data_IF_085549796758
#
_entry.id   IF_085549796758
#
_cell.length_a   1.000
_cell.length_b   1.000
_cell.length_c   1.000
_cell.angle_alpha   90.00
_cell.angle_beta   90.00
_cell.angle_gamma   90.00
#
_symmetry.space_group_name_H-M   'P 1'
#
loop_
_entity.id
_entity.type
_entity.pdbx_description
1 polymer ?
#
# COMPACT_ATOMS: atom_id res chain seq x y z
N UNK A 1 37.96 -66.87 58.34
CA UNK A 1 36.79 -65.73 58.67
C UNK A 1 38.17 -64.45 57.93
N UNK A 2 37.83 -63.74 56.93
CA UNK A 2 36.13 -63.64 56.23
C UNK A 2 36.58 -63.48 54.71
N UNK A 3 35.01 -63.30 54.13
CA UNK A 3 34.89 -63.37 52.91
C UNK A 3 35.47 -61.58 52.31
N UNK A 4 36.28 -61.70 51.59
CA UNK A 4 36.18 -60.69 51.09
C UNK A 4 35.28 -60.40 49.48
N UNK A 5 33.82 -60.01 49.75
CA UNK A 5 33.07 -60.20 48.05
C UNK A 5 33.65 -58.50 47.85
N UNK A 6 34.47 -58.80 46.38
CA UNK A 6 34.21 -57.69 45.04
C UNK A 6 33.27 -57.50 44.72
N UNK A 7 32.39 -56.49 45.06
CA UNK A 7 31.13 -55.83 44.34
C UNK A 7 31.63 -55.09 43.05
N UNK A 8 31.72 -55.73 41.76
CA UNK A 8 32.09 -55.39 40.76
C UNK A 8 30.89 -54.33 40.69
N UNK A 9 31.16 -53.18 40.31
CA UNK A 9 30.44 -51.97 39.25
C UNK A 9 30.03 -52.35 38.16
N UNK A 10 29.29 -53.01 37.32
CA UNK A 10 28.88 -52.97 36.52
C UNK A 10 28.22 -51.20 35.68
N UNK A 11 29.55 -50.72 35.36
CA UNK A 11 29.33 -49.50 35.25
C UNK A 11 28.09 -49.47 33.67
N UNK A 12 27.12 -49.77 33.82
CA UNK A 12 26.10 -49.89 32.22
C UNK A 12 26.37 -48.79 31.90
N UNK A 13 27.11 -48.72 31.04
CA UNK A 13 27.67 -47.57 29.78
C UNK A 13 25.92 -47.46 28.94
N UNK A 14 25.46 -46.63 29.49
CA UNK A 14 24.53 -45.54 28.66
C UNK A 14 24.62 -45.39 27.54
N UNK A 15 24.89 -46.19 26.06
CA UNK A 15 24.85 -45.90 25.19
C UNK A 15 23.61 -45.04 24.78
N UNK A 16 23.51 -43.65 24.94
CA UNK A 16 22.69 -42.90 24.65
C UNK A 16 22.34 -43.33 23.06
N UNK A 17 21.27 -43.86 22.87
CA UNK A 17 20.33 -43.95 21.45
C UNK A 17 20.46 -42.25 21.09
N UNK A 18 21.67 -41.82 20.58
CA UNK A 18 21.53 -41.23 19.60
C UNK A 18 20.04 -40.92 18.46
N UNK A 19 19.13 -40.18 19.06
CA UNK A 19 17.63 -40.36 18.34
C UNK A 19 18.14 -40.22 16.58
N UNK A 20 18.25 -41.36 15.80
CA UNK A 20 18.38 -41.23 14.43
C UNK A 20 17.15 -40.66 13.97
N UNK A 21 17.02 -39.61 13.88
CA UNK A 21 16.06 -38.46 13.25
C UNK A 21 16.18 -38.47 11.52
N UNK A 22 14.85 -38.96 10.58
CA UNK A 22 14.58 -38.73 9.59
C UNK A 22 15.79 -37.53 8.82
N UNK A 23 16.50 -38.75 7.41
CA UNK A 23 17.74 -37.60 7.12
C UNK A 23 18.18 -37.13 8.18
N UNK A 24 18.46 -36.82 8.79
CA UNK A 24 19.35 -35.89 10.09
C UNK A 24 18.62 -35.13 10.33
N UNK A 25 17.44 -34.70 9.81
CA UNK A 25 16.66 -33.50 10.29
C UNK A 25 17.32 -32.36 8.32
N UNK A 26 17.32 -33.43 7.50
CA UNK A 26 17.65 -32.46 6.07
C UNK A 26 19.28 -31.47 6.27
N UNK A 27 19.42 -31.44 7.87
CA UNK A 27 20.80 -30.16 8.27
C UNK A 27 19.85 -29.02 8.42
N UNK A 28 18.88 -29.11 8.54
CA UNK A 28 17.73 -28.06 8.48
C UNK A 28 16.49 -27.73 10.08
N UNK A 29 17.40 -28.62 11.22
CA UNK A 29 16.61 -28.73 12.38
C UNK A 29 17.43 -29.23 13.79
N UNK A 30 16.95 -29.52 14.73
CA UNK A 30 17.82 -30.19 15.66
C UNK A 30 17.06 -31.75 15.96
N UNK A 31 17.89 -33.16 16.43
CA UNK A 31 16.82 -34.13 16.15
C UNK A 31 16.53 -33.74 18.09
N UNK A 32 15.46 -34.49 18.32
CA UNK A 32 15.14 -34.25 20.06
C UNK A 32 14.80 -35.90 20.08
N UNK A 33 14.22 -35.81 21.09
CA UNK A 33 13.14 -37.47 22.14
C UNK A 33 12.74 -37.65 21.33
N UNK A 34 12.41 -39.01 21.05
CA UNK A 34 11.46 -39.53 19.85
C UNK A 34 11.21 -39.76 18.89
N UNK A 35 12.61 -39.28 18.10
CA UNK A 35 13.11 -39.16 16.37
C UNK A 35 12.30 -37.61 16.06
N UNK A 36 11.87 -37.44 16.59
CA UNK A 36 11.42 -36.07 15.96
C UNK A 36 11.99 -34.89 15.86
N UNK A 37 12.00 -34.30 14.86
CA UNK A 37 12.90 -32.79 14.16
C UNK A 37 12.38 -31.65 14.82
N UNK A 38 12.48 -30.56 15.75
CA UNK A 38 12.30 -29.35 15.98
C UNK A 38 13.36 -28.98 14.43
N UNK A 39 12.21 -28.20 13.61
CA UNK A 39 12.95 -27.23 12.39
C UNK A 39 13.23 -26.18 12.47
N UNK A 40 14.76 -25.69 12.04
CA UNK A 40 14.97 -23.88 12.37
C UNK A 40 14.25 -23.52 11.66
N UNK A 41 13.90 -22.06 11.60
CA UNK A 41 13.04 -21.06 11.24
C UNK A 41 13.18 -21.02 9.72
N UNK A 42 11.89 -20.68 9.03
CA UNK A 42 11.91 -20.95 7.81
C UNK A 42 11.85 -22.53 6.91
N UNK A 43 12.12 -22.96 7.96
CA UNK A 43 12.18 -24.59 7.73
C UNK A 43 10.78 -25.25 8.23
N UNK A 44 10.42 -26.69 7.39
CA UNK A 44 8.95 -27.27 8.12
C UNK A 44 9.34 -28.63 6.97
N UNK A 45 8.56 -29.47 7.55
CA UNK A 45 7.74 -30.83 6.47
C UNK A 45 8.35 -32.05 7.76
N UNK A 46 7.50 -32.81 8.29
CA UNK A 46 7.48 -33.64 8.95
C UNK A 46 7.21 -34.98 8.07
N UNK A 47 8.60 -35.65 8.47
CA UNK A 47 9.67 -35.54 9.84
C UNK A 47 10.99 -34.73 9.94
N UNK A 48 11.34 -35.01 8.55
CA UNK A 48 12.73 -34.12 8.66
C UNK A 48 13.24 -32.35 8.08
N UNK A 49 12.36 -31.75 8.24
CA UNK A 49 12.96 -30.45 8.13
C UNK A 49 13.19 -30.48 5.86
N UNK A 50 12.67 -31.09 5.40
CA UNK A 50 13.35 -30.96 4.03
C UNK A 50 12.57 -29.94 3.44
N UNK A 51 11.66 -29.27 4.00
CA UNK A 51 10.37 -28.41 3.16
C UNK A 51 10.75 -26.55 3.89
N UNK A 52 11.08 -25.57 2.83
CA UNK A 52 10.80 -24.21 3.33
C UNK A 52 9.37 -23.63 4.09
N UNK A 53 8.92 -22.99 4.93
CA UNK A 53 7.88 -22.37 5.14
C UNK A 53 7.31 -21.10 4.16
N UNK A 54 6.09 -21.55 3.75
CA UNK A 54 5.61 -20.57 3.14
C UNK A 54 4.98 -19.27 3.27
N UNK A 55 4.92 -18.08 2.85
CA UNK A 55 4.05 -17.18 3.61
C UNK A 55 2.48 -17.12 3.92
N UNK A 56 2.32 -16.77 4.88
CA UNK A 56 0.76 -17.09 5.38
C UNK A 56 0.20 -15.72 5.08
N UNK A 57 -1.20 -15.48 4.59
CA UNK A 57 -1.55 -14.44 4.63
C UNK A 57 -3.46 -14.86 5.08
N UNK A 58 -4.31 -13.10 5.32
CA UNK A 58 -5.69 -13.51 5.15
C UNK A 58 -6.58 -14.75 4.20
N UNK A 59 -7.21 -15.26 4.59
CA UNK A 59 -7.88 -16.35 3.77
C UNK A 59 -8.55 -15.99 3.01
N UNK A 60 -8.70 -16.06 1.82
CA UNK A 60 -10.04 -15.27 0.90
C UNK A 60 -11.38 -16.54 1.11
N UNK A 61 -10.60 -17.98 1.59
CA UNK A 61 -12.30 -18.78 2.42
C UNK A 61 -11.69 -19.43 2.92
N UNK A 62 -12.24 -19.45 4.13
CA UNK A 62 -12.23 -20.94 5.08
C UNK A 62 -13.70 -20.82 5.95
N UNK A 63 -13.43 -22.15 6.64
CA UNK A 63 -14.84 -22.45 7.75
C UNK A 63 -14.53 -21.23 8.56
N UNK A 64 -15.73 -20.95 8.91
CA UNK A 64 -15.69 -19.99 9.82
C UNK A 64 -15.42 -20.85 11.42
N UNK A 65 -14.32 -20.35 12.40
CA UNK A 65 -14.61 -20.74 13.38
C UNK A 65 -15.68 -20.20 14.45
N UNK A 66 -16.61 -19.50 14.80
CA UNK A 66 -17.46 -18.63 15.12
C UNK A 66 -18.10 -17.77 14.48
N UNK A 67 -19.04 -17.16 15.28
CA UNK A 67 -19.79 -15.86 14.73
C UNK A 67 -19.14 -14.61 14.72
N UNK A 68 -18.94 -14.05 13.27
CA UNK A 68 -17.69 -13.39 12.73
C UNK A 68 -16.32 -13.64 12.49
N UNK A 69 -16.05 -14.78 12.94
CA UNK A 69 -14.90 -15.04 13.37
C UNK A 69 -14.58 -15.94 12.03
N UNK A 70 -14.08 -15.48 11.26
CA UNK A 70 -13.42 -16.20 9.72
C UNK A 70 -12.34 -15.40 9.53
N UNK A 71 -11.86 -15.76 7.97
CA UNK A 71 -10.40 -15.10 7.29
C UNK A 71 -9.46 -15.17 8.15
N UNK A 72 -8.87 -16.60 8.49
CA UNK A 72 -7.59 -17.26 9.51
C UNK A 72 -6.14 -16.99 8.55
N UNK A 73 -5.18 -16.60 9.44
CA UNK A 73 -4.30 -16.45 8.30
C UNK A 73 -3.92 -18.08 7.80
N UNK A 74 -4.01 -18.46 6.37
CA UNK A 74 -3.14 -19.46 5.47
C UNK A 74 -2.25 -19.36 4.58
N UNK A 75 -1.65 -20.47 4.48
CA UNK A 75 -0.77 -20.93 3.41
C UNK A 75 -1.01 -20.70 2.15
N UNK A 76 -0.32 -19.18 1.71
CA UNK A 76 -1.02 -19.25 0.27
C UNK A 76 -2.26 -18.35 0.55
N UNK A 77 -2.77 -17.80 1.49
CA UNK A 77 -4.17 -17.52 1.81
C UNK A 77 -4.91 -18.39 0.71
N UNK A 78 -4.72 -18.98 1.12
CA UNK A 78 -5.57 -20.44 0.46
C UNK A 78 -6.03 -19.87 -1.38
N UNK A 79 -4.96 -19.28 -2.36
CA UNK A 79 -5.27 -18.93 -3.30
C UNK A 79 -4.25 -19.26 -4.08
N UNK A 80 -3.04 -20.00 -3.69
CA UNK A 80 -1.94 -20.43 -4.19
C UNK A 80 -1.39 -21.84 -3.70
N UNK A 81 -0.45 -22.54 -4.62
CA UNK A 81 0.63 -23.47 -4.11
C UNK A 81 1.61 -22.81 -3.24
N UNK A 82 1.88 -23.53 -2.50
CA UNK A 82 2.95 -23.22 -1.82
C UNK A 82 4.91 -24.27 -2.94
N UNK A 83 5.46 -23.96 -3.19
CA UNK A 83 6.45 -24.45 -4.02
C UNK A 83 7.62 -24.38 -2.46
N UNK A 84 7.58 -25.41 -1.66
CA UNK A 84 8.13 -26.03 -0.69
C UNK A 84 9.62 -26.09 -0.80
N UNK A 85 10.12 -25.69 -1.96
CA UNK A 85 11.44 -25.64 -2.54
C UNK A 85 12.21 -24.04 -2.24
N UNK A 86 11.52 -23.52 -2.50
CA UNK A 86 11.59 -22.07 -2.40
C UNK A 86 11.22 -20.93 -1.57
N UNK A 87 9.66 -21.82 -0.91
CA UNK A 87 9.47 -21.01 -0.11
C UNK A 87 8.23 -19.69 -0.41
N UNK A 88 7.83 -20.13 -2.12
CA UNK A 88 7.21 -18.69 -2.32
C UNK A 88 5.71 -19.31 -2.71
N UNK A 89 4.95 -18.83 -2.97
CA UNK A 89 3.91 -18.74 -3.05
C UNK A 89 3.30 -18.49 -4.54
N UNK A 90 3.16 -19.91 -5.17
CA UNK A 90 2.85 -19.67 -6.72
C UNK A 90 1.17 -19.40 -6.91
N UNK A 91 0.94 -18.05 -6.92
CA UNK A 91 -0.52 -17.57 -6.97
C UNK A 91 -1.58 -18.41 -7.97
N UNK A 92 -2.87 -18.68 -7.63
CA UNK A 92 -3.29 -18.76 -8.56
C UNK A 92 -3.98 -17.58 -9.71
N UNK A 93 -4.42 -17.73 -11.31
CA UNK A 93 -4.81 -16.53 -11.68
C UNK A 93 -5.42 -15.33 -10.77
N UNK A 94 -5.04 -14.30 -11.23
CA UNK A 94 -6.03 -13.14 -10.59
C UNK A 94 -5.70 -12.65 -8.61
N UNK A 95 -4.77 -13.67 -8.35
CA UNK A 95 -4.45 -13.43 -6.88
C UNK A 95 -2.84 -12.66 -7.13
N UNK A 96 -2.71 -11.94 -5.84
CA UNK A 96 -0.85 -11.60 -6.17
C UNK A 96 -0.80 -11.46 -4.85
N UNK A 97 0.57 -11.29 -4.38
CA UNK A 97 1.33 -10.94 -3.15
C UNK A 97 2.03 -12.06 -2.60
N UNK A 98 3.12 -11.77 -1.50
CA UNK A 98 3.49 -12.77 -1.27
C UNK A 98 2.65 -14.16 -0.56
N UNK A 99 1.85 -13.79 -0.40
CA UNK A 99 1.04 -14.83 0.20
C UNK A 99 -0.46 -15.20 -0.65
N UNK A 100 -0.36 -14.18 -2.03
CA UNK A 100 -1.75 -14.41 -2.68
C UNK A 100 -2.99 -13.82 -2.21
N UNK A 101 -2.43 -12.96 -1.42
CA UNK A 101 -3.26 -12.28 -0.36
C UNK A 101 -4.54 -11.43 -1.01
N UNK A 102 -3.63 -11.12 -1.94
CA UNK A 102 -4.36 -9.29 -3.04
C UNK A 102 -5.26 -9.76 -4.24
N UNK A 103 -5.93 -9.01 -4.49
CA UNK A 103 -6.57 -9.34 -6.50
C UNK A 103 -5.40 -8.49 -6.77
N UNK A 104 -5.06 -8.74 -8.28
CA UNK A 104 -4.84 -8.10 -9.01
C UNK A 104 -5.30 -7.65 -10.24
N UNK A 105 -5.00 -5.79 -10.14
CA UNK A 105 -6.34 -4.89 -10.58
C UNK A 105 -6.18 -5.17 -11.80
N UNK A 106 -7.26 -5.11 -12.78
CA UNK A 106 -7.17 -5.45 -14.02
C UNK A 106 -6.54 -4.30 -14.92
N UNK A 107 -5.75 -5.17 -16.29
CA UNK A 107 -4.91 -4.83 -17.04
C UNK A 107 -3.84 -3.22 -16.11
N UNK A 108 -3.86 -4.02 -14.89
CA UNK A 108 -2.91 -2.88 -14.40
C UNK A 108 -3.11 -1.63 -14.01
N UNK A 109 -4.36 -1.17 -14.20
CA UNK A 109 -4.80 0.07 -14.16
C UNK A 109 -4.58 0.98 -15.67
N UNK A 110 -4.07 -0.23 -16.88
CA UNK A 110 -3.98 0.72 -18.08
C UNK A 110 -2.63 1.21 -18.13
N UNK A 111 -1.65 1.16 -17.57
CA UNK A 111 -0.56 2.24 -16.78
C UNK A 111 -1.28 3.67 -16.62
N UNK A 112 -2.31 3.82 -15.97
CA UNK A 112 -2.99 5.30 -16.23
C UNK A 112 -3.65 5.30 -14.41
N UNK A 113 -3.02 4.57 -13.98
CA UNK A 113 -3.82 4.36 -12.19
C UNK A 113 -2.51 3.30 -11.43
N UNK A 114 -2.71 3.72 -10.01
CA UNK A 114 -2.07 3.24 -9.25
C UNK A 114 -3.12 1.91 -8.43
N UNK A 115 -2.80 0.62 -8.27
CA UNK A 115 -3.49 -0.49 -7.92
C UNK A 115 -3.09 0.17 -6.26
N UNK A 116 -4.60 0.13 -5.55
CA UNK A 116 -4.76 0.72 -3.92
C UNK A 116 -6.16 -0.66 -3.75
N UNK A 117 -5.17 -0.61 -2.39
CA UNK A 117 -6.37 -1.41 -1.77
C UNK A 117 -7.79 -0.77 -1.48
N UNK A 118 -8.78 -0.97 -0.93
CA UNK A 118 -10.24 -1.07 -0.67
C UNK A 118 -10.09 0.02 0.73
N UNK A 119 -9.06 0.15 1.62
CA UNK A 119 -9.02 0.65 2.62
C UNK A 119 -8.21 1.79 2.14
N UNK A 120 -7.02 2.06 1.35
CA UNK A 120 -6.80 3.60 0.70
C UNK A 120 -7.53 4.01 -0.13
N UNK A 121 -8.45 3.20 -0.72
CA UNK A 121 -9.99 3.91 -1.61
C UNK A 121 -10.92 4.55 -0.38
N UNK A 122 -11.12 4.16 0.46
CA UNK A 122 -11.56 5.16 1.51
C UNK A 122 -11.20 5.61 2.13
N UNK A 123 -10.05 5.82 2.18
CA UNK A 123 -9.57 7.12 2.98
C UNK A 123 -8.90 8.08 1.89
N UNK A 124 -9.06 7.84 0.88
CA UNK A 124 -8.46 9.01 -0.50
C UNK A 124 -9.53 9.24 -1.21
N UNK A 125 -10.65 8.58 -1.10
CA UNK A 125 -11.51 9.33 -2.18
C UNK A 125 -13.28 8.79 -1.14
N UNK A 126 -13.33 8.52 0.15
CA UNK A 126 -14.68 8.18 0.43
C UNK A 126 -15.02 9.93 0.50
N UNK A 127 -16.20 9.93 1.12
CA UNK A 127 -17.07 11.54 1.69
C UNK A 127 -15.88 11.95 2.45
N UNK A 128 -15.20 12.91 2.40
CA UNK A 128 -14.91 13.86 3.52
C UNK A 128 -15.48 14.99 4.70
N UNK A 129 -15.22 14.72 5.67
CA UNK A 129 -15.98 15.61 6.59
C UNK A 129 -15.59 16.86 7.21
N UNK A 130 -14.72 17.62 6.37
CA UNK A 130 -14.31 18.38 6.58
C UNK A 130 -12.06 17.96 7.18
N UNK A 131 -12.00 16.59 7.18
CA UNK A 131 -10.33 16.25 7.71
C UNK A 131 -9.49 16.19 6.42
N UNK A 132 -10.05 16.23 5.23
CA UNK A 132 -8.83 16.01 4.20
C UNK A 132 -9.10 14.20 3.63
N UNK A 133 -9.65 13.88 4.38
CA UNK A 133 -9.70 11.97 4.37
C UNK A 133 -11.20 11.14 4.61
N UNK A 134 -11.09 9.96 3.64
CA UNK A 134 -12.37 9.47 3.73
C UNK A 134 -12.59 8.72 5.24
N UNK A 135 -13.61 8.00 5.25
CA UNK A 135 -13.35 6.70 5.94
C UNK A 135 -12.79 5.62 6.03
N UNK A 136 -12.17 5.07 7.19
CA UNK A 136 -11.52 4.15 7.46
C UNK A 136 -12.24 3.50 7.47
N UNK A 137 -12.02 2.24 6.34
CA UNK A 137 -12.62 0.69 6.01
C UNK A 137 -11.76 -0.50 6.48
N UNK A 138 -12.33 -1.33 7.65
CA UNK A 138 -11.69 -1.71 8.23
C UNK A 138 -11.93 -3.27 8.40
N UNK A 139 -13.50 -3.36 7.40
CA UNK A 139 -13.50 -5.15 6.80
C UNK A 139 -11.94 -6.25 6.52
N UNK A 140 -12.41 -7.29 6.75
CA UNK A 140 -11.42 -8.28 6.29
C UNK A 140 -10.61 -7.97 5.12
N UNK A 141 -11.20 -7.93 4.16
CA UNK A 141 -11.04 -8.06 2.74
C UNK A 141 -10.12 -5.92 2.72
N UNK A 142 -10.27 -5.43 3.77
CA UNK A 142 -9.64 -4.03 3.39
C UNK A 142 -8.91 -3.87 3.09
N UNK A 143 -7.38 -4.53 2.69
CA UNK A 143 -6.59 -4.87 2.16
C UNK A 143 -5.96 -5.92 1.31
N UNK A 144 -6.48 -7.04 0.72
CA UNK A 144 -6.73 -7.89 -0.02
C UNK A 144 -7.61 -7.70 -1.49
N UNK A 145 -8.92 -6.92 -1.28
CA UNK A 145 -9.56 -6.30 -2.60
C UNK A 145 -8.65 -5.00 -2.78
N UNK A 146 -8.40 -5.26 -4.41
CA UNK A 146 -7.42 -3.85 -4.82
C UNK A 146 -8.43 -3.37 -6.09
N UNK A 147 -8.76 -2.17 -6.12
CA UNK A 147 -8.99 -1.17 -7.29
C UNK A 147 -8.23 -0.38 -7.99
N UNK A 148 -8.31 -0.11 -9.44
CA UNK A 148 -7.81 1.15 -9.56
C UNK A 148 -7.84 2.40 -9.30
N UNK A 149 -6.93 2.80 -8.33
CA UNK A 149 -7.20 4.41 -9.02
C UNK A 149 -6.65 5.15 -9.95
N UNK A 150 -7.75 5.63 -10.89
CA UNK A 150 -6.91 6.30 -11.83
C UNK A 150 -6.49 7.65 -11.92
N UNK A 151 -5.49 7.71 -12.63
CA UNK A 151 -4.66 9.26 -13.23
C UNK A 151 -5.95 9.94 -13.88
N UNK A 152 -5.99 11.72 -13.83
CA UNK A 152 -6.71 12.06 -14.04
C UNK A 152 -6.94 12.17 -15.57
N UNK A 153 -8.02 12.85 -16.21
CA UNK A 153 -8.28 12.23 -17.48
C UNK A 153 -8.87 10.72 -17.94
N UNK A 154 -8.42 9.46 -17.15
CA UNK A 154 -8.34 8.37 -16.90
C UNK A 154 -9.85 8.00 -15.80
N UNK A 155 -10.66 7.28 -16.41
CA UNK A 155 -11.98 6.34 -15.54
C UNK A 155 -12.08 5.24 -16.04
N UNK A 156 -13.23 4.37 -15.41
CA UNK A 156 -13.11 3.14 -15.59
C UNK A 156 -12.60 1.82 -14.64
N UNK A 157 -13.01 0.72 -14.48
CA UNK A 157 -12.57 -0.12 -13.24
C UNK A 157 -11.30 -0.04 -13.90
N UNK A 158 -10.22 0.24 -14.63
CA UNK A 158 -9.29 -0.14 -15.35
C UNK A 158 -8.09 1.00 -15.65
N UNK A 159 -8.96 2.17 -15.54
CA UNK A 159 -8.77 3.71 -16.18
C UNK A 159 -7.99 3.29 -17.59
N UNK A 160 -8.59 2.61 -18.61
CA UNK A 160 -8.50 2.25 -20.04
C UNK A 160 -9.14 3.76 -20.81
N UNK A 161 -10.43 4.28 -19.83
CA UNK A 161 -11.49 4.95 -20.33
C UNK A 161 -10.87 6.03 -20.19
N UNK A 162 -10.86 7.11 -21.72
CA UNK A 162 -11.04 8.65 -21.06
C UNK A 162 -11.89 9.31 -20.85
N UNK A 163 -11.89 10.18 -19.70
CA UNK A 163 -12.70 11.20 -18.81
C UNK A 163 -13.16 12.15 -20.58
N UNK A 164 -14.25 12.44 -20.92
CA UNK A 164 -14.48 13.44 -21.26
C UNK A 164 -14.27 14.93 -20.49
N UNK A 165 -14.30 16.17 -21.37
CA UNK A 165 -14.04 16.82 -20.77
C UNK A 165 -15.35 17.26 -20.22
N UNK A 166 -15.43 17.73 -18.74
CA UNK A 166 -16.65 18.08 -17.78
C UNK A 166 -16.46 19.49 -17.70
N UNK A 167 -17.47 20.21 -19.13
CA UNK A 167 -17.93 21.42 -18.48
C UNK A 167 -19.47 21.67 -17.82
N UNK A 168 -19.30 22.71 -16.91
CA UNK A 168 -20.63 23.10 -16.14
C UNK A 168 -21.69 22.57 -17.51
N UNK A 169 -23.10 22.42 -17.05
CA UNK A 169 -23.99 21.78 -17.89
C UNK A 169 -24.69 22.95 -18.49
N UNK A 170 -24.54 23.27 -19.92
CA UNK A 170 -24.46 24.45 -20.34
C UNK A 170 -25.92 25.25 -20.30
N UNK A 171 -26.76 24.57 -19.66
CA UNK A 171 -28.10 24.72 -18.99
C UNK A 171 -28.40 25.18 -17.69
N UNK A 172 -27.35 25.54 -17.24
CA UNK A 172 -27.34 26.08 -15.71
C UNK A 172 -27.33 27.72 -15.79
N UNK A 173 -27.85 28.48 -15.21
CA UNK A 173 -28.28 30.15 -15.47
C UNK A 173 -27.18 30.47 -14.08
N UNK A 174 -26.70 31.68 -14.15
CA UNK A 174 -26.09 32.34 -13.09
C UNK A 174 -24.76 31.40 -12.16
N UNK A 175 -23.88 30.85 -12.83
CA UNK A 175 -22.99 30.20 -11.92
C UNK A 175 -21.82 30.87 -11.78
N UNK A 176 -21.16 31.66 -11.00
CA UNK A 176 -19.92 31.44 -10.26
C UNK A 176 -18.63 31.07 -11.05
N UNK A 177 -17.63 31.60 -11.56
CA UNK A 177 -16.45 30.96 -11.62
C UNK A 177 -15.44 30.38 -10.63
N UNK A 178 -15.00 29.25 -10.70
CA UNK A 178 -14.28 28.81 -9.39
C UNK A 178 -13.42 29.72 -8.86
N UNK A 179 -13.55 30.19 -7.93
CA UNK A 179 -11.91 30.79 -7.19
C UNK A 179 -11.30 29.95 -6.32
N UNK A 180 -9.70 29.71 -6.68
CA UNK A 180 -8.76 29.09 -5.82
C UNK A 180 -8.20 29.79 -5.23
N UNK A 181 -8.03 29.89 -4.07
CA UNK A 181 -7.16 31.20 -3.21
C UNK A 181 -5.84 30.04 -2.49
N UNK A 182 -4.42 30.33 -3.20
CA UNK A 182 -3.47 29.96 -2.83
C UNK A 182 -2.81 30.83 -1.96
N UNK A 183 -2.80 30.68 -0.38
CA UNK A 183 -1.80 31.34 0.39
C UNK A 183 -0.43 30.62 0.86
N UNK A 184 0.25 31.78 0.79
CA UNK A 184 1.71 31.29 1.01
C UNK A 184 2.12 32.18 2.35
N UNK A 185 2.26 31.13 3.53
CA UNK A 185 2.84 32.04 4.35
C UNK A 185 4.09 31.21 4.88
N UNK A 186 4.94 32.23 5.76
CA UNK A 186 6.14 31.42 6.59
C UNK A 186 6.84 32.63 8.03
N UNK A 187 7.65 32.20 8.40
CA UNK A 187 7.85 32.78 9.96
C UNK A 187 9.65 33.72 9.33
N UNK A 188 9.80 33.16 8.40
CA UNK A 188 11.04 34.00 7.04
C UNK A 188 10.54 34.08 5.99
N UNK A 189 11.18 35.32 5.04
CA UNK A 189 11.40 35.28 4.00
C UNK A 189 11.59 34.74 3.13
N UNK A 190 9.91 34.14 2.02
CA UNK A 190 10.02 33.05 1.24
C UNK A 190 11.24 33.23 0.08
N UNK A 191 12.22 32.01 -0.45
CA UNK A 191 12.30 31.94 -1.32
C UNK A 191 12.40 31.24 -2.08
N UNK A 192 13.05 30.37 -3.88
CA UNK A 192 12.87 30.08 -4.89
C UNK A 192 11.02 30.00 -5.18
N UNK A 193 10.67 28.14 -5.35
CA UNK A 193 8.96 28.54 -6.09
C UNK A 193 8.16 27.44 -5.58
N UNK A 194 6.60 27.80 -5.76
CA UNK A 194 5.61 27.29 -5.34
C UNK A 194 5.25 26.22 -6.63
N UNK A 195 5.41 24.86 -6.59
CA UNK A 195 4.24 23.91 -6.88
C UNK A 195 3.38 23.94 -6.86
N UNK A 196 1.87 24.69 -7.66
CA UNK A 196 0.44 24.64 -7.88
C UNK A 196 0.46 22.93 -8.70
N UNK A 197 -0.64 21.79 -8.35
CA UNK A 197 -0.78 21.32 -9.09
C UNK A 197 -2.30 21.11 -8.96
N UNK A 198 -2.68 20.77 -10.18
CA UNK A 198 -4.17 20.71 -10.26
C UNK A 198 -4.87 19.87 -11.43
N UNK A 199 -5.43 18.49 -10.89
CA UNK A 199 -5.48 17.63 -11.85
C UNK A 199 -4.68 17.04 -12.55
N UNK A 200 -3.68 16.74 -12.02
CA UNK A 200 -2.76 15.85 -12.16
C UNK A 200 -1.41 16.64 -13.00
N UNK A 201 -2.17 17.87 -13.80
CA UNK A 201 -0.96 19.16 -14.18
C UNK A 201 -0.21 20.11 -12.87
N UNK A 202 0.80 20.09 -13.40
CA UNK A 202 1.85 21.12 -12.38
C UNK A 202 2.11 22.05 -13.63
N UNK A 203 2.41 23.64 -12.88
CA UNK A 203 3.09 24.44 -12.99
C UNK A 203 3.70 24.86 -11.77
N UNK A 204 4.89 25.70 -11.49
CA UNK A 204 5.45 26.46 -10.91
C UNK A 204 5.71 28.14 -11.03
N UNK A 205 5.80 28.47 -9.57
CA UNK A 205 5.42 30.26 -10.00
C UNK A 205 6.75 30.38 -8.68
N UNK A 206 7.18 31.97 -8.86
CA UNK A 206 7.83 32.26 -7.36
C UNK A 206 7.25 32.35 -6.50
N UNK A 207 7.57 32.28 -5.50
CA UNK A 207 7.34 32.03 -3.72
C UNK A 207 6.75 33.18 -3.40
N UNK A 208 8.17 34.15 -3.55
CA UNK A 208 8.17 35.33 -2.80
C UNK A 208 7.47 36.18 -3.90
N UNK A 209 6.31 37.22 -3.02
CA UNK A 209 6.13 38.67 -3.68
C UNK A 209 6.86 38.92 -4.18
N UNK A 210 8.22 39.45 -4.17
CA UNK A 210 8.91 40.85 -4.56
C UNK A 210 9.00 40.45 -6.08
N UNK A 211 9.41 38.95 -6.67
CA UNK A 211 9.90 37.88 -7.54
C UNK A 211 8.24 37.45 -7.91
N UNK A 212 7.39 37.62 -7.61
CA UNK A 212 5.71 37.47 -8.35
C UNK A 212 4.87 38.37 -8.52
N UNK A 213 3.88 38.00 -9.27
CA UNK A 213 3.05 39.15 -9.66
C UNK A 213 1.72 38.71 -10.52
N UNK A 214 0.63 39.64 -10.19
CA UNK A 214 -0.78 39.17 -10.80
C UNK A 214 -0.41 38.91 -12.53
N UNK A 215 0.25 39.17 -13.15
CA UNK A 215 0.51 38.51 -14.63
C UNK A 215 1.60 37.18 -14.50
N UNK A 216 2.29 36.70 -13.46
CA UNK A 216 3.50 36.04 -13.78
C UNK A 216 2.55 34.48 -12.88
N UNK A 217 1.70 34.65 -11.80
CA UNK A 217 0.51 34.23 -11.38
C UNK A 217 -0.34 33.54 -12.66
N UNK A 218 -1.29 34.37 -13.22
CA UNK A 218 -2.18 34.15 -14.02
C UNK A 218 -1.81 33.38 -15.03
N UNK A 219 -0.62 33.82 -15.84
CA UNK A 219 0.45 32.92 -16.84
C UNK A 219 0.96 31.89 -16.96
N UNK A 220 1.30 31.58 -15.18
CA UNK A 220 1.65 30.23 -14.81
C UNK A 220 -0.04 29.11 -14.90
N UNK A 221 -0.75 29.57 -14.20
CA UNK A 221 -2.16 29.20 -13.94
C UNK A 221 -2.81 28.82 -15.39
N UNK A 222 -2.85 29.82 -16.15
CA UNK A 222 -3.38 29.74 -17.90
C UNK A 222 -2.27 28.42 -18.85
N UNK A 223 -1.16 28.40 -18.22
CA UNK A 223 -0.32 27.10 -18.99
C UNK A 223 -0.41 26.01 -18.66
N UNK A 224 -1.55 25.70 -17.68
CA UNK A 224 -1.84 23.79 -17.67
C UNK A 224 -2.87 23.69 -18.21
N UNK A 225 -2.42 22.52 -19.16
CA UNK A 225 -3.24 22.27 -20.31
C UNK A 225 -4.82 22.16 -20.18
N UNK A 226 -5.34 22.05 -19.09
CA UNK A 226 -6.55 21.53 -18.51
C UNK A 226 -7.32 23.10 -17.60
N UNK A 227 -6.87 23.37 -18.25
CA UNK A 227 -7.34 25.88 -17.60
C UNK A 227 -7.55 26.12 -18.84
N UNK A 228 -8.69 26.92 -19.66
CA UNK A 228 -8.78 27.78 -20.74
C UNK A 228 -8.48 29.37 -20.18
N UNK A 229 -8.89 29.28 -19.34
CA UNK A 229 -8.25 30.68 -18.93
C UNK A 229 -8.43 30.82 -17.80
N UNK A 230 -7.24 32.03 -16.74
CA UNK A 230 -7.57 32.02 -15.76
C UNK A 230 -7.01 33.53 -15.46
N UNK A 231 -7.31 34.28 -13.85
CA UNK A 231 -7.66 35.68 -13.74
C UNK A 231 -6.80 35.56 -12.48
N UNK A 232 -5.33 35.83 -12.20
CA UNK A 232 -5.46 35.84 -10.40
C UNK A 232 -5.00 37.10 -10.30
N UNK A 233 -5.41 37.32 -9.00
CA UNK A 233 -4.88 38.44 -8.02
C UNK A 233 -4.38 38.84 -6.86
N UNK A 234 -3.23 39.16 -6.69
CA UNK A 234 -2.21 38.94 -5.50
C UNK A 234 -2.76 40.03 -4.56
N UNK A 235 -2.80 39.61 -3.28
CA UNK A 235 -3.66 40.18 -1.93
C UNK A 235 -2.23 39.42 -0.39
N UNK A 236 -2.89 40.82 0.44
CA UNK A 236 -2.53 39.97 1.48
C UNK A 236 -0.40 40.42 1.43
N UNK A 237 0.02 40.43 0.87
CA UNK A 237 1.82 40.76 0.74
C UNK A 237 2.02 41.09 2.22
N UNK A 238 2.46 40.25 2.70
CA UNK A 238 4.12 40.09 3.79
C UNK A 238 5.16 41.16 3.45
N UNK A 239 5.29 42.28 4.03
CA UNK A 239 6.18 42.63 4.24
C UNK A 239 7.63 42.06 4.84
N UNK A 240 7.18 41.54 5.50
CA UNK A 240 8.65 40.47 6.09
C UNK A 240 8.61 39.68 5.46
N UNK A 241 7.95 38.62 5.27
CA UNK A 241 7.62 37.00 5.09
C UNK A 241 7.69 37.24 3.54
N UNK A 242 7.31 38.27 2.69
CA UNK A 242 7.05 38.07 1.33
C UNK A 242 6.08 37.04 0.86
N UNK A 243 5.28 36.56 1.73
CA UNK A 243 4.13 36.27 1.69
C UNK A 243 2.90 36.49 1.00
N UNK A 244 1.79 35.62 0.43
CA UNK A 244 1.04 36.60 -0.67
C UNK A 244 -0.38 35.51 -0.56
N UNK A 245 -1.30 36.22 -0.54
CA UNK A 245 -2.72 35.13 -1.19
C UNK A 245 -3.00 35.21 -2.34
N UNK A 246 -3.18 34.15 -2.87
CA UNK A 246 -3.26 34.61 -4.80
C UNK A 246 -4.05 33.84 -5.04
N UNK A 247 -5.61 34.95 -5.45
CA UNK A 247 -6.80 34.02 -5.84
C UNK A 247 -6.91 33.83 -6.93
N UNK A 248 -7.16 33.06 -7.71
CA UNK A 248 -7.06 32.98 -9.32
C UNK A 248 -8.50 32.03 -9.43
N UNK A 249 -9.27 33.16 -10.80
CA UNK A 249 -10.40 32.72 -11.24
C UNK A 249 -10.18 31.82 -12.48
N UNK A 250 -10.73 30.53 -12.65
CA UNK A 250 -10.63 29.70 -13.36
C UNK A 250 -11.79 29.99 -14.54
N UNK A 251 -11.56 30.26 -15.50
CA UNK A 251 -12.63 29.48 -16.48
C UNK A 251 -12.05 28.62 -17.17
N UNK A 252 -13.15 27.12 -17.02
CA UNK A 252 -12.51 25.52 -17.75
C UNK A 252 -12.84 26.03 -19.41
N UNK A 253 -12.34 25.00 -20.21
CA UNK A 253 -12.21 24.47 -21.51
C UNK A 253 -13.91 24.03 -21.95
#
# INVERSE_FOLDING_TARGET
MGICVLLGLLASIWTGVDATCANFCSGHGTCGGANKCTCFPGWTGAPDCSRKVCPTGTAWADKASGTNVAHSAMECSNRGVCDYSTGVCMCTTGFTGNACQRRVCLNNCSGHGTCQTMAMMGLMYGPDVGTGKGPAYTNWEQSSMMSCFCDYGYQGPDCSLRMCPKNDDPLTTGQGYRTVSLTLAASTALAGSVTFTFSGQSVTMPANSDANSNAICTAAISSLPNIGAATCTMSNINGVTKGINSNCVCTYL
#
